data_IF_322709078938
#
_entry.id   IF_322709078938
#
_cell.length_a   1.000
_cell.length_b   1.000
_cell.length_c   1.000
_cell.angle_alpha   90.00
_cell.angle_beta   90.00
_cell.angle_gamma   90.00
#
_symmetry.space_group_name_H-M   'P 1'
#
loop_
_entity.id
_entity.type
_entity.pdbx_description
1 polymer ?
#
# COMPACT_ATOMS: atom_id res chain seq x y z
N UNK A 1 7.12 11.73 2.69
CA UNK A 1 6.32 11.35 3.85
C UNK A 1 5.43 10.26 3.24
N UNK A 2 5.71 9.23 4.24
CA UNK A 2 4.71 7.49 3.57
C UNK A 2 3.21 7.78 3.53
N UNK A 3 2.47 7.20 2.63
CA UNK A 3 1.56 7.27 2.33
C UNK A 3 1.07 6.02 3.12
N UNK A 4 -0.18 5.57 4.02
CA UNK A 4 -0.63 4.84 4.61
C UNK A 4 -1.59 3.97 3.47
N UNK A 5 -1.52 2.40 3.21
CA UNK A 5 -2.60 1.95 2.22
C UNK A 5 -2.95 0.82 2.64
N UNK A 6 -4.36 0.67 1.55
CA UNK A 6 -5.13 -0.99 2.24
C UNK A 6 -4.93 -1.63 1.00
N UNK A 7 -3.87 -3.02 0.89
CA UNK A 7 -3.72 -3.77 -0.45
C UNK A 7 -4.36 -4.54 -0.16
N UNK A 8 -5.00 -4.89 -1.72
CA UNK A 8 -6.13 -5.56 -1.93
C UNK A 8 -5.22 -6.83 -2.75
N UNK A 9 -5.05 -7.40 -2.38
CA UNK A 9 -4.28 -8.79 -3.19
C UNK A 9 -5.62 -10.07 -3.43
N UNK A 10 -5.75 -10.66 -4.64
CA UNK A 10 -6.29 -12.08 -5.08
C UNK A 10 -6.23 -13.12 -4.54
N UNK A 11 -7.73 -13.52 -3.82
CA UNK A 11 -7.88 -14.32 -3.25
C UNK A 11 -7.25 -14.28 -1.72
N UNK A 12 -6.95 -12.71 -1.17
CA UNK A 12 -6.31 -12.90 0.16
C UNK A 12 -7.37 -12.09 0.78
N UNK A 13 -7.31 -11.71 2.23
CA UNK A 13 -7.63 -10.56 2.52
C UNK A 13 -6.65 -9.53 2.58
N UNK A 14 -7.29 -8.63 2.34
CA UNK A 14 -6.62 -7.20 2.43
C UNK A 14 -5.93 -6.89 3.75
N UNK A 15 -4.88 -5.92 3.71
CA UNK A 15 -3.94 -5.38 4.49
C UNK A 15 -3.58 -3.95 4.42
N UNK A 16 -3.41 -3.52 5.74
CA UNK A 16 -2.87 -2.34 5.51
C UNK A 16 -1.23 -2.31 5.72
N UNK A 17 -0.65 -1.26 5.03
CA UNK A 17 0.98 -1.19 4.83
C UNK A 17 1.21 0.48 4.77
N UNK A 18 2.27 0.54 4.25
CA UNK A 18 3.12 2.01 3.65
C UNK A 18 3.65 2.15 2.98
N UNK A 19 3.54 3.02 1.75
CA UNK A 19 4.22 3.25 0.76
C UNK A 19 5.32 4.74 1.08
N UNK A 20 5.96 4.37 0.44
CA UNK A 20 7.02 5.92 0.30
C UNK A 20 6.91 6.84 -0.87
N UNK A 21 6.27 6.41 -1.91
CA UNK A 21 5.57 7.22 -3.02
C UNK A 21 4.70 6.06 -3.65
N UNK A 22 3.89 7.45 -4.41
CA UNK A 22 2.88 7.02 -4.86
C UNK A 22 2.68 6.04 -6.47
N UNK A 23 2.62 4.94 -6.65
CA UNK A 23 3.01 4.01 -7.61
C UNK A 23 2.49 4.90 -8.98
N UNK A 24 3.67 4.38 -9.85
CA UNK A 24 3.78 5.18 -10.96
C UNK A 24 3.28 3.83 -12.06
N UNK A 25 2.12 4.25 -13.05
CA UNK A 25 2.01 3.12 -13.99
C UNK A 25 2.91 2.66 -14.04
N UNK A 26 4.06 3.27 -14.99
CA UNK A 26 5.19 2.32 -15.59
C UNK A 26 6.14 0.90 -14.24
N UNK A 27 5.26 1.15 -13.26
CA UNK A 27 6.14 0.53 -12.25
C UNK A 27 5.16 -0.74 -11.91
N UNK A 28 6.35 -1.96 -12.02
CA UNK A 28 6.10 -3.58 -12.14
C UNK A 28 6.27 -4.30 -10.83
N UNK A 29 6.52 -3.23 -9.42
CA UNK A 29 6.35 -4.02 -8.47
C UNK A 29 5.77 -3.06 -7.74
N UNK A 30 5.15 -3.08 -6.74
CA UNK A 30 4.78 -2.31 -5.52
C UNK A 30 5.40 -3.07 -4.06
N UNK A 31 6.24 -1.66 -3.54
CA UNK A 31 7.32 -2.21 -2.44
C UNK A 31 5.96 -1.73 -1.00
N UNK A 32 5.82 -2.15 -0.55
CA UNK A 32 5.31 -2.03 0.90
C UNK A 32 6.25 -2.12 2.11
N UNK A 33 5.95 -1.74 2.91
CA UNK A 33 6.32 -1.05 4.85
C UNK A 33 5.36 -1.41 5.30
N UNK A 34 5.59 -1.61 6.64
CA UNK A 34 5.13 -2.23 7.92
C UNK A 34 3.63 -2.70 7.80
N UNK A 35 3.35 -3.73 7.32
CA UNK A 35 2.58 -4.35 6.53
C UNK A 35 2.12 -5.29 7.82
N UNK A 36 0.57 -5.58 7.89
CA UNK A 36 -0.27 -5.48 9.24
C UNK A 36 -1.63 -5.91 8.88
N UNK A 37 -2.38 -6.71 9.58
CA UNK A 37 -3.73 -6.87 9.82
C UNK A 37 -4.39 -5.47 10.16
N UNK A 38 -5.93 -5.41 9.38
CA UNK A 38 -6.48 -4.04 9.87
C UNK A 38 -6.60 -3.84 11.55
N UNK A 39 -6.37 -4.47 12.49
CA UNK A 39 -6.66 -4.58 13.46
C UNK A 39 -4.95 -4.52 14.15
N UNK A 40 -3.94 -4.59 13.34
CA UNK A 40 -2.92 -4.15 13.55
C UNK A 40 -2.09 -5.33 14.14
N UNK A 41 -2.55 -6.49 13.75
CA UNK A 41 -1.31 -7.43 14.38
C UNK A 41 -1.02 -8.01 13.12
N UNK A 42 0.03 -8.60 13.87
CA UNK A 42 1.17 -8.99 12.25
C UNK A 42 0.47 -10.11 11.07
N UNK A 43 0.90 -9.78 9.87
CA UNK A 43 0.65 -11.14 9.19
C UNK A 43 1.43 -12.29 9.52
N UNK A 44 0.62 -13.29 8.66
CA UNK A 44 1.47 -14.53 9.25
C UNK A 44 2.36 -14.86 8.08
N UNK A 45 1.83 -14.25 6.85
CA UNK A 45 2.46 -14.83 5.72
C UNK A 45 4.10 -14.40 6.09
N UNK A 46 4.15 -13.05 6.54
CA UNK A 46 5.39 -12.27 7.01
C UNK A 46 6.30 -12.83 7.70
N UNK A 47 7.78 -13.23 7.62
CA UNK A 47 8.35 -13.47 8.58
C UNK A 47 8.61 -12.18 9.22
N UNK A 48 8.68 -12.15 10.86
CA UNK A 48 8.79 -11.47 12.13
C UNK A 48 9.94 -10.25 11.45
N UNK A 49 10.74 -10.67 10.93
CA UNK A 49 12.38 -9.72 10.38
C UNK A 49 12.05 -9.33 9.41
N UNK A 50 10.90 -8.95 8.56
CA UNK A 50 10.25 -8.85 7.36
C UNK A 50 10.10 -7.40 7.63
N UNK A 51 11.29 -6.15 7.23
CA UNK A 51 11.03 -4.48 7.01
C UNK A 51 10.35 -4.46 5.80
N UNK A 52 10.37 -5.05 4.97
CA UNK A 52 9.69 -4.62 3.56
C UNK A 52 9.36 -5.60 2.40
N UNK A 53 8.13 -5.66 1.47
CA UNK A 53 7.98 -6.77 0.74
C UNK A 53 7.39 -6.04 -0.67
N UNK A 54 7.89 -6.82 -1.63
CA UNK A 54 7.20 -6.39 -2.85
C UNK A 54 6.29 -7.74 -3.70
N UNK A 55 5.45 -6.88 -3.84
CA UNK A 55 4.89 -7.40 -5.01
C UNK A 55 4.45 -7.32 -6.14
N UNK A 56 4.29 -8.29 -6.94
CA UNK A 56 4.07 -8.05 -8.53
C UNK A 56 2.58 -7.59 -8.37
N UNK A 57 2.46 -6.79 -9.27
CA UNK A 57 1.43 -5.77 -9.37
C UNK A 57 0.35 -6.80 -10.36
N UNK A 58 1.14 -7.98 -10.68
CA UNK A 58 -0.43 -9.01 -11.83
C UNK A 58 -1.03 -9.61 -9.99
N UNK A 59 -0.69 -9.31 -8.67
CA UNK A 59 -1.40 -10.12 -7.51
C UNK A 59 -2.09 -9.44 -6.83
N UNK A 60 -1.69 -8.02 -7.23
CA UNK A 60 -2.36 -6.76 -6.42
C UNK A 60 -3.66 -6.47 -7.40
N UNK A 61 -5.57 -6.61 -6.52
CA UNK A 61 -6.16 -6.45 -6.88
C UNK A 61 -7.01 -4.94 -7.64
N UNK A 62 -5.97 -3.71 -6.01
CA UNK A 62 -6.13 -2.81 -6.20
C UNK A 62 -5.66 -2.15 -5.26
N UNK A 63 -5.59 -0.68 -5.00
CA UNK A 63 -4.63 -0.41 -3.89
C UNK A 63 -5.79 0.93 -3.33
N UNK A 64 -5.86 1.28 -2.20
CA UNK A 64 -6.25 1.80 -1.70
C UNK A 64 -5.40 2.99 -0.88
N UNK A 65 -5.37 4.60 -1.41
CA UNK A 65 -4.22 5.18 -0.67
C UNK A 65 -5.18 6.29 0.07
N UNK A 66 -4.76 5.91 1.58
CA UNK A 66 -5.60 6.33 2.68
C UNK A 66 -5.19 8.68 2.75
N UNK A 67 -6.18 9.17 2.91
CA UNK A 67 -5.45 10.81 2.85
C UNK A 67 -6.09 11.01 4.40
N UNK A 68 -4.78 11.18 5.08
CA UNK A 68 -4.56 11.38 6.18
C UNK A 68 -3.50 12.62 6.11
N UNK A 69 -4.26 13.60 7.19
CA UNK A 69 -3.40 15.08 7.45
C UNK A 69 -3.42 15.53 6.51
N UNK A 70 -1.72 16.42 6.13
CA UNK A 70 -1.31 17.01 5.30
C UNK A 70 -1.34 16.23 3.96
N UNK A 71 -1.42 15.25 4.04
CA UNK A 71 -1.35 14.22 2.54
C UNK A 71 -2.27 14.29 2.02
N UNK A 72 -3.66 15.04 2.13
CA UNK A 72 -5.11 14.80 1.64
C UNK A 72 -4.71 15.94 0.71
N UNK A 73 -4.32 16.68 0.36
CA UNK A 73 -4.22 17.98 -0.39
C UNK A 73 -3.07 17.32 -1.86
N UNK A 74 -2.28 16.63 -1.26
CA UNK A 74 -1.23 15.77 -2.35
C UNK A 74 -1.76 15.36 -3.33
N UNK A 75 -2.65 13.89 -2.09
CA UNK A 75 -3.25 13.50 -2.72
C UNK A 75 -4.81 13.54 -3.72
N UNK A 76 -5.23 14.72 -3.70
CA UNK A 76 -6.64 15.00 -4.48
C UNK A 76 -5.71 15.65 -5.82
N UNK A 77 -4.78 16.44 -5.43
CA UNK A 77 -3.71 16.65 -6.74
C UNK A 77 -3.40 16.17 -7.92
N UNK A 78 -3.08 15.27 -6.89
CA UNK A 78 -2.41 13.73 -7.97
C UNK A 78 -3.47 13.01 -9.01
N UNK A 79 -4.64 13.30 -8.19
CA UNK A 79 -5.78 12.27 -8.98
C UNK A 79 -6.37 12.82 -9.06
N UNK A 80 -6.36 14.14 -9.20
CA UNK A 80 -7.47 15.18 -9.70
C UNK A 80 -7.26 14.75 -11.66
N UNK A 81 -8.90 14.54 -12.04
CA UNK A 81 -9.31 14.48 -13.18
C UNK A 81 -9.20 15.79 -14.21
N UNK A 82 -8.35 16.17 -15.44
CA UNK A 82 -8.97 17.50 -15.80
C UNK A 82 -9.14 17.00 -17.59
#
# INVERSE_FOLDING_TARGET
MPYTVIVHISNEDAFIAEIDEVPQPTDSVLVVRNARKKDGKPLQQFDTETIMAAYSWTRVTFLEILAERASRDELYEFFRDE
#
